data_IF_677022454100
#
_entry.id   IF_677022454100
#
_cell.length_a   1.000
_cell.length_b   1.000
_cell.length_c   1.000
_cell.angle_alpha   90.00
_cell.angle_beta   90.00
_cell.angle_gamma   90.00
#
_symmetry.space_group_name_H-M   'P 1'
#
loop_
_entity.id
_entity.type
_entity.pdbx_description
1 polymer ?
#
# COMPACT_ATOMS: atom_id res chain seq x y z
N UNK A 1 -10.03 -8.33 -4.82
CA UNK A 1 -10.75 -7.59 -3.94
C UNK A 1 -11.39 -6.60 -4.83
N UNK A 2 -12.50 -5.91 -4.23
CA UNK A 2 -13.43 -4.96 -4.54
C UNK A 2 -12.91 -3.44 -4.19
N UNK A 3 -12.55 -2.65 -4.37
CA UNK A 3 -12.05 -1.28 -4.23
C UNK A 3 -13.97 -0.39 -4.76
N UNK A 4 -13.59 0.70 -3.47
CA UNK A 4 -14.87 1.68 -3.89
C UNK A 4 -15.08 2.18 -4.97
N UNK A 5 -16.24 2.20 -5.53
CA UNK A 5 -16.35 2.40 -6.92
C UNK A 5 -15.69 2.05 -8.13
N UNK A 6 -15.04 0.57 -8.15
CA UNK A 6 -14.38 -0.06 -8.97
C UNK A 6 -15.52 -0.95 -9.56
N UNK A 7 -15.39 -1.14 -11.01
CA UNK A 7 -16.37 -1.70 -11.81
C UNK A 7 -15.93 -3.13 -11.79
N UNK A 8 -14.54 -3.72 -11.67
CA UNK A 8 -13.86 -4.62 -12.32
C UNK A 8 -12.97 -4.42 -10.31
N UNK A 9 -12.79 -6.26 -9.99
CA UNK A 9 -11.82 -6.58 -9.06
C UNK A 9 -10.14 -5.99 -9.23
N UNK A 10 -9.77 -5.34 -8.49
CA UNK A 10 -8.35 -5.64 -8.27
C UNK A 10 -7.47 -7.15 -7.83
N UNK A 11 -6.57 -7.87 -8.72
CA UNK A 11 -6.47 -8.94 -8.47
C UNK A 11 -4.88 -9.13 -8.25
N UNK A 12 -4.49 -9.64 -6.79
CA UNK A 12 -3.11 -9.83 -6.27
C UNK A 12 -2.90 -11.29 -6.68
N UNK A 13 -1.65 -11.13 -7.88
CA UNK A 13 -0.82 -12.37 -7.41
C UNK A 13 0.09 -12.80 -6.09
N UNK A 14 -0.26 -13.61 -5.31
CA UNK A 14 0.54 -14.15 -4.46
C UNK A 14 2.24 -14.28 -4.50
N UNK A 15 1.71 -15.52 -5.44
CA UNK A 15 3.29 -16.12 -5.95
C UNK A 15 3.93 -15.37 -6.89
N UNK A 16 4.00 -14.18 -7.60
CA UNK A 16 4.72 -13.59 -8.67
C UNK A 16 4.90 -12.17 -7.81
N UNK A 17 3.75 -11.61 -6.91
CA UNK A 17 3.47 -10.34 -6.14
C UNK A 17 3.25 -9.01 -7.11
N UNK A 18 2.62 -9.84 -8.89
CA UNK A 18 1.77 -8.40 -9.72
C UNK A 18 0.47 -8.32 -9.35
N UNK A 19 0.10 -7.30 -9.64
CA UNK A 19 -0.68 -6.62 -9.32
C UNK A 19 -1.93 -6.27 -10.97
N UNK A 20 -2.96 -7.11 -10.51
CA UNK A 20 -3.45 -7.33 -12.58
C UNK A 20 -4.66 -6.42 -11.73
N UNK A 21 -5.14 -5.68 -12.81
CA UNK A 21 -6.61 -4.83 -12.88
C UNK A 21 -6.36 -3.74 -14.61
N UNK A 22 -7.90 -3.78 -14.65
CA UNK A 22 -8.13 -2.56 -15.61
C UNK A 22 -9.04 -1.83 -14.65
N UNK A 23 -8.92 -0.71 -15.41
CA UNK A 23 -9.58 1.06 -14.88
C UNK A 23 -10.13 1.91 -15.83
N UNK A 24 -9.82 1.30 -17.20
CA UNK A 24 -10.16 1.88 -18.47
C UNK A 24 -9.56 3.08 -18.02
N UNK A 25 -8.47 3.84 -17.96
CA UNK A 25 -8.08 5.18 -17.69
C UNK A 25 -9.02 6.21 -16.24
N UNK A 26 -9.35 5.19 -15.44
CA UNK A 26 -10.34 6.00 -14.78
C UNK A 26 -11.57 5.32 -14.75
N UNK A 27 -12.46 5.03 -15.68
CA UNK A 27 -13.52 5.21 -16.01
C UNK A 27 -14.11 4.06 -15.24
N UNK A 28 -13.52 3.01 -15.00
CA UNK A 28 -14.15 2.06 -14.30
C UNK A 28 -13.71 1.97 -12.48
N UNK A 29 -12.84 2.74 -12.33
CA UNK A 29 -12.00 2.68 -11.07
C UNK A 29 -11.62 3.90 -10.93
N UNK A 30 -11.71 4.68 -9.70
CA UNK A 30 -10.30 5.43 -9.40
C UNK A 30 -9.09 5.16 -9.10
N UNK A 31 -7.97 5.22 -9.88
CA UNK A 31 -6.72 4.76 -9.59
C UNK A 31 -5.97 5.23 -7.94
N UNK A 32 -6.35 5.95 -7.08
CA UNK A 32 -6.21 6.53 -6.09
C UNK A 32 -6.68 5.80 -4.65
N UNK A 33 -7.92 5.58 -5.24
CA UNK A 33 -8.44 4.39 -4.03
C UNK A 33 -7.19 2.97 -3.75
N UNK A 34 -6.37 2.97 -5.11
CA UNK A 34 -5.59 1.55 -5.10
C UNK A 34 -4.62 1.92 -4.56
N UNK A 35 -3.77 3.33 -4.78
CA UNK A 35 -2.04 3.77 -4.02
C UNK A 35 -2.92 3.83 -2.88
N UNK A 36 -3.95 4.26 -2.47
CA UNK A 36 -4.11 4.21 -0.27
C UNK A 36 -3.92 3.03 0.08
N UNK A 37 -4.84 1.99 -0.87
CA UNK A 37 -4.84 0.79 -0.33
C UNK A 37 -2.91 0.13 -0.49
N UNK A 38 -2.45 0.60 -0.66
CA UNK A 38 -0.79 -0.25 -1.54
C UNK A 38 -0.18 0.60 -0.57
N UNK A 39 -0.54 1.59 0.04
CA UNK A 39 0.11 2.59 0.79
C UNK A 39 -0.01 2.26 2.44
N UNK A 40 -1.35 2.07 2.80
CA UNK A 40 -1.59 1.11 3.91
C UNK A 40 -1.07 -0.09 4.00
N UNK A 41 -0.81 -0.66 2.93
CA UNK A 41 -0.28 -1.91 3.54
C UNK A 41 0.97 -1.96 2.96
N UNK A 42 1.90 -1.02 2.72
CA UNK A 42 3.59 -0.88 2.70
C UNK A 42 3.67 -0.22 3.78
N UNK A 43 2.98 0.30 4.82
CA UNK A 43 3.18 0.62 6.06
C UNK A 43 3.46 -0.24 7.09
N UNK A 44 2.03 -1.25 7.26
CA UNK A 44 1.65 -2.16 7.75
C UNK A 44 2.93 -3.50 7.74
N UNK A 45 2.99 -3.47 6.52
CA UNK A 45 4.27 -4.57 5.73
C UNK A 45 5.70 -4.13 6.52
N UNK A 46 5.88 -2.86 6.83
CA UNK A 46 7.63 -2.38 6.74
C UNK A 46 7.22 -2.40 8.67
N UNK A 47 6.12 -2.23 9.29
CA UNK A 47 6.06 -2.36 10.74
C UNK A 47 6.15 -3.59 11.26
N UNK A 48 5.95 -4.72 10.76
CA UNK A 48 5.45 -6.11 10.97
C UNK A 48 7.56 -6.71 10.85
N UNK A 49 7.80 -6.27 9.44
CA UNK A 49 9.37 -6.56 9.26
C UNK A 49 10.18 -5.94 10.15
N UNK A 50 10.11 -4.98 10.45
CA UNK A 50 10.98 -4.13 11.63
C UNK A 50 10.66 -4.55 12.84
N UNK A 51 9.35 -5.26 13.40
CA UNK A 51 9.38 -5.67 14.50
C UNK A 51 9.64 -6.68 14.45
N UNK A 52 9.94 -7.84 13.69
CA UNK A 52 10.54 -8.85 13.33
C UNK A 52 12.07 -8.95 13.98
N UNK A 53 12.38 -7.75 13.62
CA UNK A 53 14.12 -7.28 13.55
C UNK A 53 14.50 -6.88 14.64
N UNK A 54 13.50 -6.55 15.67
CA UNK A 54 14.10 -5.22 16.61
C UNK A 54 13.86 -4.25 16.63
N UNK A 55 13.77 -3.67 15.17
CA UNK A 55 13.87 -2.04 14.73
C UNK A 55 12.61 -1.21 15.05
N UNK A 56 12.20 0.13 15.35
CA UNK A 56 11.52 0.67 15.73
C UNK A 56 11.60 1.41 13.80
N UNK A 57 10.02 1.98 14.04
CA UNK A 57 9.48 2.49 12.88
C UNK A 57 8.95 3.79 13.50
N UNK A 58 8.89 4.99 12.86
CA UNK A 58 8.44 6.05 12.98
C UNK A 58 7.39 6.39 11.50
N UNK A 59 6.41 7.08 11.64
CA UNK A 59 5.15 6.87 11.03
C UNK A 59 4.80 8.57 10.24
N UNK A 60 5.07 9.04 9.43
CA UNK A 60 4.56 11.02 9.17
C UNK A 60 3.56 10.79 7.74
N UNK A 61 2.45 11.25 8.55
CA UNK A 61 1.39 12.04 6.89
C UNK A 61 2.42 13.05 6.29
N UNK A 62 2.26 13.23 5.26
CA UNK A 62 2.24 14.32 4.49
C UNK A 62 1.29 14.93 4.04
N UNK A 63 1.80 16.34 3.81
CA UNK A 63 0.06 17.55 3.36
C UNK A 63 -0.54 16.97 2.06
N UNK A 64 0.34 15.84 1.21
CA UNK A 64 -0.39 15.68 -0.15
C UNK A 64 -0.40 13.99 0.20
N UNK A 65 -1.06 13.75 1.38
CA UNK A 65 -1.68 12.79 1.81
C UNK A 65 -0.64 11.55 1.23
N UNK A 66 0.83 11.79 1.05
CA UNK A 66 1.66 10.45 0.98
C UNK A 66 1.69 10.03 2.54
N UNK A 67 2.48 8.85 3.09
CA UNK A 67 3.01 8.41 4.02
C UNK A 67 4.44 8.39 3.92
N UNK A 68 5.30 8.72 5.13
CA UNK A 68 6.65 8.61 5.13
C UNK A 68 6.97 7.62 6.40
N UNK A 69 7.52 7.11 5.95
CA UNK A 69 8.37 5.91 7.18
C UNK A 69 10.03 5.75 7.27
N UNK A 70 9.87 5.78 8.88
CA UNK A 70 11.55 5.94 9.23
C UNK A 70 11.63 5.16 9.96
N UNK A 71 12.51 3.45 9.15
CA UNK A 71 13.16 2.66 10.38
C UNK A 71 14.53 2.67 10.84
N UNK A 72 14.58 2.71 12.29
CA UNK A 72 15.86 2.70 12.90
C UNK A 72 16.17 1.54 13.39
N UNK A 73 17.40 1.37 12.68
CA UNK A 73 18.02 -0.12 12.77
C UNK A 73 19.18 0.42 14.58
N UNK A 74 19.11 -0.57 15.29
CA UNK A 74 19.68 -0.54 15.97
C UNK A 74 21.13 -0.57 15.75
N UNK A 75 22.32 0.09 16.22
CA UNK A 75 23.52 -0.46 15.83
C UNK A 75 24.17 -2.10 16.61
#
# INVERSE_FOLDING_TARGET
MQLRDWRYPVVFDLSTGETRFDNYQGYWGNQQHLNDFLQAYAVEKTKLEARRKGYSVTERSLEDGRIQLSVNVGD
#
